data_IF_068914071596
#
_entry.id   IF_068914071596
#
_cell.length_a   1.000
_cell.length_b   1.000
_cell.length_c   1.000
_cell.angle_alpha   90.00
_cell.angle_beta   90.00
_cell.angle_gamma   90.00
#
_symmetry.space_group_name_H-M   'P 1'
#
loop_
_entity.id
_entity.type
_entity.pdbx_description
1 polymer ?
#
# COMPACT_ATOMS: atom_id res chain seq x y z
N UNK A 1 39.85 -16.07 60.84
CA UNK A 1 38.90 -16.34 61.71
C UNK A 1 37.76 -15.24 60.67
N UNK A 2 37.12 -15.89 59.70
CA UNK A 2 35.97 -16.66 59.19
C UNK A 2 34.96 -15.95 58.32
N UNK A 3 34.58 -16.41 57.37
CA UNK A 3 33.48 -16.14 56.41
C UNK A 3 31.76 -16.45 57.29
N UNK A 4 30.99 -15.93 56.69
CA UNK A 4 30.49 -16.03 55.02
C UNK A 4 29.46 -14.33 55.11
N UNK A 5 28.67 -14.09 53.74
CA UNK A 5 28.02 -14.49 52.99
C UNK A 5 26.53 -15.06 53.08
N UNK A 6 26.06 -14.24 51.90
CA UNK A 6 24.29 -14.84 52.01
C UNK A 6 22.99 -13.99 52.85
N UNK A 7 22.16 -13.53 52.28
CA UNK A 7 21.11 -14.20 51.68
C UNK A 7 19.84 -13.44 51.36
N UNK A 8 19.99 -12.98 49.98
CA UNK A 8 18.35 -12.70 48.93
C UNK A 8 17.31 -12.13 50.24
N UNK A 9 17.24 -10.43 49.48
CA UNK A 9 16.17 -10.13 49.51
C UNK A 9 14.80 -10.58 48.93
N UNK A 10 14.09 -10.66 49.49
CA UNK A 10 12.46 -11.04 48.87
C UNK A 10 11.58 -10.24 47.69
N UNK A 11 11.66 -10.35 46.53
CA UNK A 11 10.90 -9.52 45.82
C UNK A 11 9.15 -9.55 45.78
N UNK A 12 8.59 -8.95 45.12
CA UNK A 12 7.34 -8.41 45.07
C UNK A 12 6.21 -9.89 44.51
N UNK A 13 7.26 -10.57 43.77
CA UNK A 13 6.61 -11.58 43.64
C UNK A 13 6.24 -12.82 44.45
N UNK A 14 6.60 -12.82 45.58
CA UNK A 14 6.95 -13.46 46.96
C UNK A 14 5.28 -13.60 47.60
N UNK A 15 5.04 -12.01 47.82
CA UNK A 15 3.82 -11.51 48.12
C UNK A 15 2.79 -12.41 47.41
N UNK A 16 2.85 -11.83 46.47
CA UNK A 16 1.24 -12.71 45.59
C UNK A 16 1.06 -13.98 45.39
N UNK A 17 2.15 -14.34 45.68
CA UNK A 17 2.00 -16.29 46.16
C UNK A 17 1.78 -16.38 47.16
N UNK A 18 1.86 -16.02 48.25
CA UNK A 18 1.45 -16.18 49.58
C UNK A 18 0.11 -15.54 50.17
N UNK A 19 -0.48 -14.72 49.47
CA UNK A 19 -1.78 -14.12 49.35
C UNK A 19 -2.73 -14.87 48.47
N UNK A 20 -2.51 -15.60 47.37
CA UNK A 20 -3.25 -16.65 46.66
C UNK A 20 -3.24 -18.19 47.66
N UNK A 21 -2.00 -18.64 48.24
CA UNK A 21 -2.13 -19.75 49.49
C UNK A 21 -3.09 -19.46 50.28
N UNK A 22 -2.82 -18.18 50.78
CA UNK A 22 -4.22 -17.94 51.72
C UNK A 22 -5.59 -17.40 51.69
N UNK A 23 -5.62 -17.61 49.88
CA UNK A 23 -7.11 -17.60 50.07
C UNK A 23 -7.67 -18.55 49.13
N UNK A 24 -6.77 -19.85 49.12
CA UNK A 24 -7.49 -20.96 49.05
C UNK A 24 -8.35 -21.59 49.73
N UNK A 25 -7.75 -21.96 51.48
CA UNK A 25 -8.67 -21.72 52.32
C UNK A 25 -9.84 -21.39 52.54
N UNK A 26 -9.51 -20.05 52.54
CA UNK A 26 -10.47 -18.89 52.91
C UNK A 26 -11.87 -19.06 52.16
N UNK A 27 -11.91 -19.12 50.92
CA UNK A 27 -12.95 -19.70 49.68
C UNK A 27 -13.44 -21.15 49.74
N UNK A 28 -12.47 -21.86 50.36
CA UNK A 28 -13.06 -23.09 50.70
C UNK A 28 -13.91 -23.22 52.19
N UNK A 29 -13.56 -21.70 53.01
CA UNK A 29 -14.43 -22.11 54.18
C UNK A 29 -15.69 -21.46 53.90
N UNK A 30 -15.45 -19.79 52.74
CA UNK A 30 -16.60 -19.61 52.61
C UNK A 30 -17.50 -20.41 51.82
N UNK A 31 -17.17 -21.06 50.91
CA UNK A 31 -18.39 -21.84 50.11
C UNK A 31 -19.17 -22.97 50.90
N UNK A 32 -18.36 -23.66 51.82
CA UNK A 32 -18.64 -24.60 53.08
C UNK A 32 -19.70 -23.47 53.74
N UNK A 33 -19.66 -22.34 53.82
CA UNK A 33 -21.03 -21.54 54.41
C UNK A 33 -21.83 -21.25 54.02
N UNK A 34 -21.23 -21.07 52.51
CA UNK A 34 -22.63 -21.11 51.43
C UNK A 34 -23.32 -22.13 51.27
N UNK A 35 -22.42 -23.05 51.28
CA UNK A 35 -23.66 -25.08 51.20
C UNK A 35 -24.31 -25.13 52.45
N UNK A 36 -23.59 -24.27 53.94
CA UNK A 36 -24.68 -24.56 54.91
C UNK A 36 -25.89 -23.35 54.78
N UNK A 37 -26.08 -22.42 54.13
CA UNK A 37 -27.08 -21.48 54.08
C UNK A 37 -28.45 -21.79 53.26
N UNK A 38 -27.87 -22.26 52.47
CA UNK A 38 -28.54 -23.00 51.28
C UNK A 38 -29.95 -24.29 51.70
N UNK A 39 -29.28 -24.98 52.63
CA UNK A 39 -30.13 -25.80 53.48
C UNK A 39 -30.97 -25.31 54.55
N UNK A 40 -31.47 -23.73 54.24
CA UNK A 40 -31.84 -22.92 55.52
C UNK A 40 -33.60 -23.71 56.19
N UNK A 41 -33.63 -23.32 57.16
CA UNK A 41 -34.56 -23.56 58.18
C UNK A 41 -35.74 -23.08 57.67
N UNK A 42 -36.73 -24.47 57.29
CA UNK A 42 -38.33 -23.89 56.84
C UNK A 42 -38.79 -24.34 55.17
N UNK A 43 -37.68 -25.12 54.31
CA UNK A 43 -38.27 -25.82 53.22
C UNK A 43 -38.92 -27.14 53.55
N UNK A 44 -40.66 -27.00 53.61
CA UNK A 44 -40.78 -28.07 53.67
C UNK A 44 -40.45 -29.42 52.70
N UNK A 45 -39.81 -30.21 53.67
CA UNK A 45 -39.65 -31.93 53.40
C UNK A 45 -38.33 -31.85 54.04
N UNK A 46 -38.45 -33.37 54.13
CA UNK A 46 -37.82 -33.73 55.30
C UNK A 46 -36.18 -34.35 54.38
N UNK A 47 -36.27 -33.49 53.24
CA UNK A 47 -34.72 -33.98 52.47
C UNK A 47 -33.89 -32.94 52.30
N UNK A 48 -32.94 -32.86 52.35
CA UNK A 48 -31.16 -31.62 52.41
C UNK A 48 -31.19 -31.64 50.89
N UNK A 49 -30.88 -30.27 50.06
CA UNK A 49 -31.04 -30.33 48.69
C UNK A 49 -30.19 -30.80 48.72
N UNK A 50 -28.74 -31.92 49.47
CA UNK A 50 -27.84 -32.98 48.92
C UNK A 50 -28.56 -34.19 48.34
N UNK A 51 -29.99 -34.51 48.91
CA UNK A 51 -30.64 -35.75 48.64
C UNK A 51 -31.36 -35.18 47.57
N UNK A 52 -32.11 -33.91 47.03
CA UNK A 52 -31.90 -33.94 45.55
C UNK A 52 -31.22 -33.92 44.90
N UNK A 53 -29.90 -33.52 44.64
CA UNK A 53 -28.84 -33.74 43.87
C UNK A 53 -28.98 -35.14 43.80
N UNK A 54 -28.65 -35.59 44.66
CA UNK A 54 -28.74 -37.03 44.82
C UNK A 54 -29.29 -38.03 44.07
N UNK A 55 -30.21 -38.08 44.80
CA UNK A 55 -32.01 -38.45 43.73
C UNK A 55 -32.07 -38.08 42.41
N UNK A 56 -31.46 -36.62 41.99
CA UNK A 56 -31.47 -36.30 40.38
C UNK A 56 -30.34 -37.14 39.86
N UNK A 57 -29.17 -37.03 39.99
CA UNK A 57 -27.73 -38.03 39.39
C UNK A 57 -28.48 -39.41 39.60
N UNK A 58 -28.74 -40.11 40.11
CA UNK A 58 -29.32 -41.50 40.75
C UNK A 58 -30.37 -41.73 38.93
N UNK A 59 -31.44 -40.74 39.03
CA UNK A 59 -32.53 -40.56 38.17
C UNK A 59 -32.02 -40.39 36.72
N UNK A 60 -30.76 -39.45 36.65
CA UNK A 60 -30.35 -39.17 35.34
C UNK A 60 -29.18 -40.30 34.46
N UNK A 61 -29.19 -40.94 35.38
CA UNK A 61 -28.18 -42.52 35.02
C UNK A 61 -26.93 -41.96 34.29
N UNK A 62 -25.90 -41.25 34.73
CA UNK A 62 -24.91 -40.18 33.83
C UNK A 62 -24.00 -41.42 34.09
N UNK A 63 -23.31 -42.09 33.15
CA UNK A 63 -22.35 -42.53 32.58
C UNK A 63 -21.28 -42.31 33.68
N UNK A 64 -20.91 -42.88 35.22
CA UNK A 64 -19.82 -43.19 35.85
C UNK A 64 -18.32 -42.82 34.52
N UNK A 65 -17.65 -42.39 34.48
CA UNK A 65 -16.43 -42.70 34.10
C UNK A 65 -15.68 -43.05 34.95
N UNK A 66 -16.14 -44.92 34.02
CA UNK A 66 -15.04 -46.37 34.56
C UNK A 66 -13.52 -45.68 34.34
N UNK A 67 -12.72 -45.29 34.90
CA UNK A 67 -11.34 -45.45 34.25
C UNK A 67 -10.56 -46.53 33.88
N UNK A 68 -11.02 -46.68 32.37
CA UNK A 68 -10.47 -47.54 31.47
C UNK A 68 -8.85 -47.39 31.65
N UNK A 69 -8.20 -48.31 31.90
CA UNK A 69 -6.94 -48.29 31.76
C UNK A 69 -6.31 -47.69 30.40
N UNK A 70 -5.70 -46.87 30.53
CA UNK A 70 -5.57 -45.97 29.05
C UNK A 70 -5.00 -47.29 28.29
N UNK A 71 -5.22 -47.30 26.88
CA UNK A 71 -4.18 -48.47 26.07
C UNK A 71 -3.70 -47.97 25.07
N UNK A 72 -2.48 -49.02 24.58
CA UNK A 72 -1.57 -48.42 24.20
C UNK A 72 -1.66 -47.28 23.16
N UNK A 73 -2.76 -47.08 22.51
CA UNK A 73 -3.25 -46.32 21.62
C UNK A 73 -3.49 -45.29 22.13
N UNK A 74 -4.11 -45.16 23.31
CA UNK A 74 -4.13 -43.16 23.98
C UNK A 74 -2.70 -42.66 24.03
N UNK A 75 -1.96 -43.63 24.35
CA UNK A 75 -0.32 -43.04 24.78
C UNK A 75 0.30 -42.12 23.65
N UNK A 76 0.09 -43.30 22.23
CA UNK A 76 0.27 -42.73 21.06
C UNK A 76 -0.47 -41.70 20.40
N UNK A 77 -1.39 -41.28 20.52
CA UNK A 77 -2.65 -40.11 20.40
C UNK A 77 -2.22 -38.90 21.16
N UNK A 78 -1.77 -38.96 22.98
CA UNK A 78 -1.04 -37.96 23.33
C UNK A 78 0.03 -37.68 23.12
N UNK A 79 0.99 -38.19 22.87
CA UNK A 79 2.30 -38.03 22.12
C UNK A 79 2.04 -37.21 20.47
N UNK A 80 1.76 -37.92 19.93
CA UNK A 80 1.54 -37.39 18.33
C UNK A 80 0.75 -35.45 18.97
N UNK A 81 -0.06 -35.85 19.48
CA UNK A 81 -0.94 -34.20 20.06
C UNK A 81 0.39 -33.59 20.57
N UNK A 82 1.07 -33.70 21.08
CA UNK A 82 2.02 -32.82 21.98
C UNK A 82 3.00 -32.49 20.80
N UNK A 83 3.85 -33.42 20.29
CA UNK A 83 4.41 -33.39 18.90
C UNK A 83 4.10 -32.30 17.75
N UNK A 84 2.79 -32.44 17.94
CA UNK A 84 2.39 -31.55 16.76
C UNK A 84 2.34 -30.03 17.25
N UNK A 85 1.74 -29.92 18.69
CA UNK A 85 1.51 -28.76 19.32
C UNK A 85 3.69 -28.06 19.34
N UNK A 86 4.69 -28.63 19.87
CA UNK A 86 5.88 -28.34 19.59
C UNK A 86 6.21 -28.09 18.38
N UNK A 87 5.79 -28.59 17.14
CA UNK A 87 6.46 -28.33 15.85
C UNK A 87 5.40 -27.03 15.55
N UNK A 88 4.34 -26.92 15.97
CA UNK A 88 3.50 -25.62 15.87
C UNK A 88 4.13 -24.47 16.44
N UNK A 89 5.03 -24.36 17.34
CA UNK A 89 5.36 -23.84 18.45
C UNK A 89 6.71 -23.79 17.70
N UNK A 90 7.71 -24.70 17.00
CA UNK A 90 8.95 -24.27 16.51
C UNK A 90 8.62 -23.65 15.22
N UNK A 91 7.34 -24.35 14.28
CA UNK A 91 7.32 -23.27 13.03
C UNK A 91 6.79 -21.92 13.04
N UNK A 92 6.01 -21.68 13.92
CA UNK A 92 5.90 -20.09 14.44
C UNK A 92 6.90 -19.51 15.02
N UNK A 93 8.20 -19.77 15.90
CA UNK A 93 8.98 -19.11 15.60
C UNK A 93 9.92 -19.18 15.12
N UNK A 94 10.35 -20.13 14.20
CA UNK A 94 10.81 -19.68 12.83
C UNK A 94 10.66 -18.64 12.08
N UNK A 95 8.91 -18.80 11.43
CA UNK A 95 8.63 -18.13 10.83
C UNK A 95 8.41 -16.65 11.53
N UNK A 96 8.27 -16.51 12.83
CA UNK A 96 8.31 -15.00 13.38
C UNK A 96 10.30 -14.32 13.09
N UNK A 97 10.87 -15.78 13.31
CA UNK A 97 12.42 -15.61 13.08
C UNK A 97 12.52 -15.48 11.54
N UNK A 98 12.28 -15.78 10.40
CA UNK A 98 12.26 -14.87 8.88
C UNK A 98 11.95 -13.80 9.05
N UNK A 99 10.23 -14.13 9.69
CA UNK A 99 10.01 -12.52 9.33
C UNK A 99 10.36 -11.63 10.14
N UNK A 100 10.77 -11.02 10.74
CA UNK A 100 11.92 -10.60 11.40
C UNK A 100 13.66 -10.50 10.72
N UNK A 101 14.00 -11.54 10.27
CA UNK A 101 14.95 -11.54 9.24
C UNK A 101 14.65 -10.73 7.81
N UNK A 102 13.83 -10.81 7.20
CA UNK A 102 13.35 -9.79 5.91
C UNK A 102 12.74 -8.67 6.49
N UNK A 103 12.43 -8.09 7.71
CA UNK A 103 12.62 -6.94 8.02
C UNK A 103 13.48 -6.11 8.52
N UNK A 104 14.59 -6.78 8.75
CA UNK A 104 15.97 -6.20 9.27
C UNK A 104 16.64 -5.76 8.24
N UNK A 105 17.08 -4.58 7.80
CA UNK A 105 17.39 -3.49 6.99
C UNK A 105 18.70 -3.89 6.25
N UNK A 106 19.71 -5.07 6.93
CA UNK A 106 21.28 -5.54 6.54
C UNK A 106 21.32 -6.66 5.81
N UNK A 107 20.11 -7.87 6.42
CA UNK A 107 19.92 -9.05 5.96
C UNK A 107 19.37 -8.84 4.78
N UNK A 108 18.95 -8.34 3.98
CA UNK A 108 17.87 -7.74 2.86
C UNK A 108 19.05 -7.35 1.70
N UNK A 109 20.10 -6.65 2.26
CA UNK A 109 21.24 -6.75 1.64
C UNK A 109 22.26 -7.25 1.15
N UNK A 110 22.45 -8.64 2.04
CA UNK A 110 23.36 -9.42 1.48
C UNK A 110 22.98 -10.57 1.05
N UNK A 111 21.45 -10.64 1.02
CA UNK A 111 20.73 -12.01 -0.32
C UNK A 111 20.70 -11.58 -1.39
N UNK A 112 20.63 -10.01 -1.66
CA UNK A 112 20.69 -9.50 -2.81
C UNK A 112 22.15 -9.16 -3.27
N UNK A 113 23.26 -9.19 -2.78
CA UNK A 113 24.39 -9.73 -3.79
C UNK A 113 24.66 -10.52 -3.81
N UNK A 114 23.74 -12.09 -3.33
CA UNK A 114 24.27 -13.43 -3.59
C UNK A 114 23.11 -13.13 -5.31
N UNK A 115 22.56 -12.87 -5.49
CA UNK A 115 21.88 -12.90 -6.92
C UNK A 115 23.13 -12.60 -7.81
N UNK A 116 23.89 -11.76 -7.73
CA UNK A 116 24.59 -11.43 -9.03
C UNK A 116 23.58 -10.50 -10.00
N UNK A 117 22.50 -9.67 -9.63
CA UNK A 117 22.33 -8.71 -10.66
C UNK A 117 22.85 -7.28 -10.21
N UNK A 118 24.02 -6.86 -10.97
CA UNK A 118 24.91 -5.97 -10.60
C UNK A 118 24.18 -4.77 -10.41
N UNK A 119 24.15 -4.10 -9.23
CA UNK A 119 23.58 -3.32 -8.57
C UNK A 119 22.77 -2.02 -8.73
N UNK A 120 22.10 -1.68 -9.91
CA UNK A 120 21.79 -0.02 -9.73
C UNK A 120 20.02 -0.10 -9.02
N UNK A 121 20.81 0.15 -7.60
CA UNK A 121 19.87 0.61 -7.07
C UNK A 121 19.09 1.78 -7.14
N UNK A 122 18.38 2.05 -8.48
CA UNK A 122 17.39 3.18 -8.36
C UNK A 122 16.82 3.54 -7.33
N UNK A 123 17.62 4.28 -6.56
CA UNK A 123 16.92 5.15 -5.47
C UNK A 123 15.83 6.08 -5.49
N UNK A 124 14.72 5.79 -5.93
CA UNK A 124 13.40 7.06 -6.21
C UNK A 124 13.79 7.87 -4.29
N UNK A 125 14.07 8.94 -4.98
CA UNK A 125 14.64 10.61 -3.76
C UNK A 125 13.41 10.33 -4.31
N UNK A 126 12.30 10.98 -3.63
CA UNK A 126 11.23 11.99 -3.91
C UNK A 126 11.69 13.22 -3.15
N UNK A 127 12.51 13.42 -2.50
CA UNK A 127 13.27 14.79 -2.09
C UNK A 127 14.31 15.70 -3.18
N UNK A 128 14.54 14.61 -3.85
CA UNK A 128 15.46 14.98 -4.94
C UNK A 128 14.85 16.15 -6.06
N UNK A 129 15.30 17.52 -5.97
CA UNK A 129 15.41 18.22 -6.78
C UNK A 129 15.89 17.98 -8.60
N UNK A 130 15.38 18.33 -9.39
CA UNK A 130 16.31 18.28 -10.64
C UNK A 130 17.56 19.30 -10.85
N UNK A 131 18.59 18.92 -11.05
CA UNK A 131 20.05 19.64 -11.22
C UNK A 131 19.87 20.61 -11.96
N UNK A 132 20.29 21.85 -11.78
CA UNK A 132 20.56 22.75 -12.95
C UNK A 132 21.70 22.05 -13.90
N UNK A 133 20.60 22.50 -14.99
CA UNK A 133 20.72 21.79 -16.41
C UNK A 133 20.54 20.47 -16.62
N UNK A 134 18.95 19.85 -16.28
CA UNK A 134 18.57 18.37 -16.40
C UNK A 134 18.44 18.47 -17.85
N UNK A 135 18.41 18.00 -18.48
CA UNK A 135 17.95 17.86 -20.10
C UNK A 135 16.90 17.14 -20.27
N UNK A 136 15.94 17.55 -21.62
CA UNK A 136 14.85 16.69 -21.73
C UNK A 136 15.21 14.98 -22.57
N UNK A 137 14.86 14.27 -22.04
CA UNK A 137 15.03 13.25 -22.29
C UNK A 137 14.94 12.46 -23.94
N UNK A 138 15.63 12.33 -24.83
CA UNK A 138 15.66 11.94 -26.37
C UNK A 138 14.46 10.71 -25.96
N UNK A 139 13.92 10.27 -27.56
CA UNK A 139 13.13 9.68 -27.60
C UNK A 139 14.46 8.12 -28.12
N UNK A 140 13.57 7.11 -27.71
CA UNK A 140 14.46 5.74 -28.19
C UNK A 140 14.27 5.57 -29.63
N UNK A 141 14.63 4.27 -30.24
CA UNK A 141 14.54 3.85 -31.27
C UNK A 141 13.12 4.41 -32.01
N UNK A 142 12.70 5.00 -32.87
CA UNK A 142 11.76 5.19 -33.51
C UNK A 142 10.70 4.45 -34.67
N UNK A 143 9.21 4.37 -34.34
CA UNK A 143 8.41 4.02 -34.96
C UNK A 143 7.34 4.48 -36.07
N UNK A 144 7.04 4.05 -37.05
CA UNK A 144 5.88 5.13 -37.29
C UNK A 144 4.91 5.25 -36.82
N UNK A 145 4.16 6.91 -37.32
CA UNK A 145 3.08 7.17 -36.87
C UNK A 145 2.19 5.43 -36.29
N UNK A 146 1.68 5.73 -37.53
CA UNK A 146 0.82 4.06 -38.32
C UNK A 146 1.17 2.98 -36.97
N UNK A 147 2.52 2.56 -37.14
CA UNK A 147 2.94 1.58 -36.09
C UNK A 147 2.74 1.78 -34.34
N UNK A 148 3.06 3.29 -34.08
CA UNK A 148 2.48 3.72 -33.02
C UNK A 148 1.29 3.97 -32.62
N UNK A 149 0.29 4.34 -33.38
CA UNK A 149 -1.14 4.11 -33.31
C UNK A 149 -1.69 2.83 -32.95
N UNK A 150 -1.34 1.63 -34.13
CA UNK A 150 -1.63 0.74 -33.90
C UNK A 150 -1.56 0.41 -32.41
N UNK A 151 -0.39 0.11 -31.87
CA UNK A 151 0.30 0.07 -30.57
C UNK A 151 -0.23 0.21 -28.98
N UNK A 152 -0.74 1.76 -29.57
CA UNK A 152 -1.40 2.84 -28.46
C UNK A 152 -2.68 2.62 -28.43
N UNK A 153 -3.51 2.00 -29.55
CA UNK A 153 -4.86 2.25 -29.39
C UNK A 153 -5.48 3.15 -29.78
N UNK A 154 -4.72 4.30 -30.55
CA UNK A 154 -4.89 5.73 -30.60
C UNK A 154 -4.00 6.07 -31.83
N UNK A 155 -4.49 6.92 -32.67
CA UNK A 155 -3.64 8.09 -33.56
C UNK A 155 -2.83 8.63 -32.84
N UNK A 156 -1.37 8.80 -32.51
CA UNK A 156 -0.88 9.89 -32.17
C UNK A 156 -1.28 11.28 -32.39
N UNK A 157 -1.34 12.63 -31.64
CA UNK A 157 -1.32 13.26 -32.00
C UNK A 157 -0.38 14.47 -32.04
N UNK A 158 -0.06 14.97 -33.08
CA UNK A 158 0.88 15.14 -33.51
C UNK A 158 0.77 17.32 -34.12
N UNK A 159 1.15 18.16 -33.02
CA UNK A 159 0.71 19.14 -33.14
C UNK A 159 1.85 20.23 -34.38
N UNK A 160 0.56 20.95 -34.96
CA UNK A 160 0.55 20.97 -36.14
C UNK A 160 2.03 22.38 -36.52
N UNK A 161 2.39 22.98 -35.08
CA UNK A 161 3.05 24.01 -35.16
C UNK A 161 4.33 23.38 -34.81
N UNK A 162 4.81 22.23 -34.46
CA UNK A 162 5.90 21.41 -34.48
C UNK A 162 6.14 20.51 -35.74
N UNK A 163 5.56 20.41 -36.86
CA UNK A 163 5.49 19.34 -37.76
C UNK A 163 5.48 17.85 -37.31
N UNK A 164 6.59 17.01 -38.64
CA UNK A 164 6.56 15.00 -38.66
C UNK A 164 7.58 15.32 -37.20
N UNK A 165 7.73 14.15 -36.11
CA UNK A 165 8.70 14.12 -35.17
C UNK A 165 9.86 13.44 -35.46
N UNK A 166 10.75 13.72 -35.21
CA UNK A 166 11.99 12.84 -35.55
C UNK A 166 12.10 11.34 -35.11
N UNK A 167 11.66 11.24 -34.20
CA UNK A 167 10.92 9.99 -33.28
C UNK A 167 9.91 9.91 -32.63
N UNK A 168 9.12 8.72 -33.01
CA UNK A 168 8.09 8.28 -32.19
C UNK A 168 8.14 6.50 -31.60
N UNK A 169 8.08 6.89 -29.96
CA UNK A 169 8.30 5.58 -29.18
C UNK A 169 6.68 5.34 -28.46
N UNK A 170 6.59 4.01 -28.54
CA UNK A 170 5.26 3.75 -27.10
C UNK A 170 5.94 2.48 -26.54
N UNK A 171 5.53 3.23 -24.93
CA UNK A 171 5.75 2.04 -24.04
C UNK A 171 4.98 1.64 -23.37
N UNK A 172 5.08 0.43 -23.25
CA UNK A 172 4.00 -0.36 -22.50
C UNK A 172 3.93 0.17 -20.31
N UNK A 173 3.00 0.55 -19.86
CA UNK A 173 2.70 0.41 -19.03
C UNK A 173 2.25 -0.46 -17.68
N UNK A 174 2.64 -0.26 -16.74
CA UNK A 174 1.38 -1.29 -15.60
C UNK A 174 0.19 -0.87 -16.03
N UNK A 175 -0.47 -2.76 -15.87
CA UNK A 175 -1.90 -2.47 -15.98
C UNK A 175 -2.49 -2.45 -17.10
N UNK A 176 -1.52 -2.70 -18.08
CA UNK A 176 -1.73 -2.50 -19.81
C UNK A 176 -1.98 -1.53 -20.11
N UNK A 177 -1.49 -0.34 -19.75
CA UNK A 177 -1.80 0.54 -20.44
C UNK A 177 -0.33 1.40 -21.44
N UNK A 178 -0.52 2.11 -21.98
CA UNK A 178 0.71 2.81 -23.17
C UNK A 178 0.58 4.34 -23.19
N UNK A 179 1.90 4.30 -23.52
CA UNK A 179 2.67 6.08 -23.66
C UNK A 179 3.30 6.29 -24.77
N UNK A 180 2.87 7.35 -25.41
CA UNK A 180 3.20 7.30 -26.67
C UNK A 180 4.04 8.72 -26.29
N UNK A 181 5.06 8.58 -26.91
CA UNK A 181 6.10 9.52 -26.91
C UNK A 181 6.87 10.03 -28.24
N UNK A 182 6.47 11.59 -28.55
CA UNK A 182 6.61 12.09 -29.92
C UNK A 182 7.92 12.84 -29.64
N UNK A 183 8.99 12.91 -30.21
CA UNK A 183 10.13 14.11 -30.24
C UNK A 183 10.78 14.63 -31.06
N UNK A 184 10.88 15.77 -31.38
CA UNK A 184 11.16 17.24 -32.22
C UNK A 184 13.31 17.34 -32.01
N UNK A 185 13.58 18.09 -32.32
CA UNK A 185 15.28 18.84 -32.04
C UNK A 185 14.84 19.91 -32.54
N UNK A 186 14.99 20.80 -32.24
CA UNK A 186 14.67 22.85 -32.23
C UNK A 186 15.52 22.74 -31.87
N UNK A 187 16.42 23.37 -31.91
CA UNK A 187 17.43 24.91 -31.97
C UNK A 187 18.92 24.02 -31.42
N UNK A 188 18.58 22.93 -31.36
CA UNK A 188 19.87 21.72 -30.76
C UNK A 188 19.41 21.32 -29.56
N UNK A 189 18.05 21.61 -28.70
CA UNK A 189 17.43 21.05 -28.18
C UNK A 189 16.19 20.09 -28.07
N UNK A 190 15.82 19.05 -27.28
CA UNK A 190 14.60 18.01 -27.48
C UNK A 190 13.32 18.71 -26.81
N UNK A 191 12.65 18.68 -28.10
CA UNK A 191 10.99 19.17 -27.43
C UNK A 191 10.55 17.26 -27.14
N UNK A 192 9.95 17.45 -26.40
CA UNK A 192 9.37 16.22 -26.00
C UNK A 192 7.54 16.31 -25.39
N UNK A 193 6.97 15.25 -25.96
CA UNK A 193 5.25 15.09 -25.82
C UNK A 193 4.80 13.99 -25.60
N UNK A 194 4.91 13.75 -24.08
CA UNK A 194 4.20 12.49 -23.77
C UNK A 194 2.39 12.14 -24.09
N UNK A 195 1.88 11.61 -24.50
CA UNK A 195 0.51 11.35 -24.80
C UNK A 195 -0.07 10.04 -23.81
N UNK A 196 -0.84 10.40 -23.01
CA UNK A 196 -1.26 9.44 -22.03
C UNK A 196 -2.80 9.20 -22.49
N UNK A 197 -3.38 7.64 -22.73
CA UNK A 197 -5.15 7.45 -23.00
C UNK A 197 -5.60 7.29 -21.70
N UNK A 198 -5.74 8.42 -21.01
CA UNK A 198 -6.10 8.86 -19.99
C UNK A 198 -6.47 10.39 -19.86
N UNK A 199 -8.30 10.41 -19.12
CA UNK A 199 -8.43 11.96 -18.76
C UNK A 199 -7.10 12.43 -17.93
N UNK A 200 -7.17 13.83 -17.43
CA UNK A 200 -6.66 14.44 -16.33
C UNK A 200 -7.50 14.69 -15.25
N UNK A 201 -7.56 13.84 -14.11
CA UNK A 201 -7.65 14.72 -12.88
C UNK A 201 -7.24 15.45 -12.67
N UNK A 202 -7.86 17.30 -12.50
CA UNK A 202 -7.66 18.31 -12.16
C UNK A 202 -7.10 18.54 -10.37
N UNK A 203 -7.97 17.96 -10.27
CA UNK A 203 -8.10 17.76 -8.75
C UNK A 203 -6.52 17.91 -8.08
N UNK A 204 -5.79 17.18 -8.86
CA UNK A 204 -4.18 16.88 -8.46
C UNK A 204 -3.12 18.21 -7.64
N UNK A 205 -3.60 18.87 -8.85
CA UNK A 205 -3.40 20.60 -9.08
C UNK A 205 -3.21 20.94 -7.26
N UNK A 206 -4.58 20.55 -6.67
CA UNK A 206 -4.61 20.90 -5.01
C UNK A 206 -3.30 20.16 -4.39
N UNK A 207 -3.07 18.87 -4.68
CA UNK A 207 -1.79 18.90 -4.14
C UNK A 207 -0.45 18.36 -4.75
N UNK A 208 0.11 19.23 -5.67
CA UNK A 208 1.35 19.68 -6.09
C UNK A 208 2.42 20.66 -5.01
N UNK A 209 3.62 20.38 -4.83
CA UNK A 209 4.34 21.27 -4.23
C UNK A 209 4.49 22.49 -4.90
N UNK A 210 4.44 22.44 -6.32
CA UNK A 210 4.83 23.62 -6.95
C UNK A 210 3.48 23.98 -7.63
N UNK A 211 2.37 25.04 -7.64
CA UNK A 211 1.28 25.21 -8.03
C UNK A 211 1.30 25.49 -9.71
N UNK A 212 0.67 25.43 -10.71
CA UNK A 212 0.80 25.70 -11.99
C UNK A 212 0.23 27.12 -12.15
N UNK A 213 0.74 27.83 -13.41
CA UNK A 213 -0.08 29.17 -13.71
C UNK A 213 -1.45 28.28 -14.77
N UNK A 214 -2.44 28.61 -14.58
CA UNK A 214 -3.69 28.40 -15.12
C UNK A 214 -3.96 29.16 -16.27
N UNK A 215 -3.55 28.26 -17.66
CA UNK A 215 -4.01 28.75 -18.88
C UNK A 215 -4.83 28.45 -19.48
N UNK A 216 -5.82 29.08 -20.23
CA UNK A 216 -6.76 28.61 -21.67
C UNK A 216 -6.34 28.32 -22.69
N UNK A 217 -6.65 27.22 -23.32
CA UNK A 217 -6.16 27.23 -24.99
C UNK A 217 -7.29 27.57 -25.61
N UNK A 218 -8.64 27.82 -25.34
CA UNK A 218 -9.78 27.95 -26.21
C UNK A 218 -9.76 29.97 -26.02
N UNK A 219 -10.25 30.16 -27.16
CA UNK A 219 -10.06 31.81 -28.01
C UNK A 219 -10.50 32.53 -26.80
N UNK A 220 -10.15 33.52 -26.31
CA UNK A 220 -11.26 35.05 -26.30
C UNK A 220 -12.19 35.34 -26.28
N UNK A 221 -13.08 34.49 -25.03
CA UNK A 221 -14.45 34.78 -24.25
C UNK A 221 -15.59 35.09 -25.67
N UNK A 222 -15.56 34.39 -26.50
CA UNK A 222 -16.57 34.58 -27.51
C UNK A 222 -16.93 33.22 -28.35
N UNK A 223 -17.62 32.22 -27.05
CA UNK A 223 -18.17 30.80 -27.56
C UNK A 223 -19.59 30.75 -26.56
N UNK A 224 -20.70 30.97 -27.00
CA UNK A 224 -21.70 31.06 -26.44
C UNK A 224 -22.15 30.43 -24.66
N UNK A 225 -22.49 31.51 -24.12
CA UNK A 225 -23.45 31.01 -23.16
C UNK A 225 -23.27 29.64 -21.88
N UNK A 226 -22.42 29.25 -21.77
CA UNK A 226 -22.81 27.97 -21.38
C UNK A 226 -20.86 28.39 -20.74
N UNK A 227 -20.49 28.67 -18.90
CA UNK A 227 -19.45 29.38 -18.19
C UNK A 227 -18.36 28.05 -17.94
N UNK A 228 -18.43 27.41 -19.18
CA UNK A 228 -17.68 26.45 -19.04
C UNK A 228 -16.21 27.36 -18.91
N UNK A 229 -15.31 27.23 -18.57
CA UNK A 229 -13.98 27.20 -18.23
C UNK A 229 -13.30 26.03 -19.41
N UNK A 230 -12.85 27.13 -20.54
CA UNK A 230 -12.31 25.90 -21.84
C UNK A 230 -11.61 25.40 -21.07
N UNK A 231 -10.81 24.53 -21.84
CA UNK A 231 -9.93 23.12 -21.71
C UNK A 231 -8.44 23.66 -20.99
N UNK A 232 -8.77 23.61 -19.77
CA UNK A 232 -7.52 23.99 -18.71
C UNK A 232 -6.40 23.55 -19.00
N UNK A 233 -5.48 24.46 -19.44
CA UNK A 233 -3.94 23.71 -19.14
C UNK A 233 -3.05 24.24 -18.02
N UNK A 234 -2.24 23.58 -18.13
CA UNK A 234 -1.66 23.90 -16.42
C UNK A 234 0.10 23.80 -17.09
N UNK A 235 0.91 25.01 -16.66
CA UNK A 235 2.19 25.42 -16.82
C UNK A 235 2.67 25.34 -15.60
N UNK A 236 3.53 24.98 -15.75
CA UNK A 236 4.60 24.81 -14.99
C UNK A 236 5.90 25.19 -15.21
N UNK A 237 6.81 26.52 -14.43
CA UNK A 237 7.48 27.03 -14.83
C UNK A 237 9.04 26.67 -14.66
N UNK A 238 8.70 25.99 -13.50
CA UNK A 238 9.71 25.33 -12.70
C UNK A 238 10.09 23.82 -12.75
N UNK A 239 11.22 23.71 -12.94
CA UNK A 239 11.71 21.80 -12.79
C UNK A 239 11.02 21.64 -11.78
N UNK A 240 10.39 20.56 -11.53
CA UNK A 240 10.19 19.66 -9.58
C UNK A 240 9.71 18.46 -10.43
N UNK A 241 9.43 17.44 -9.09
CA UNK A 241 8.52 16.64 -9.60
C UNK A 241 6.85 16.85 -9.71
N UNK A 242 6.49 16.23 -10.68
CA UNK A 242 5.07 16.08 -10.75
C UNK A 242 4.65 15.10 -10.83
N UNK A 243 3.31 15.28 -9.70
CA UNK A 243 2.66 14.07 -9.32
C UNK A 243 1.05 14.25 -9.74
N UNK A 244 0.75 13.63 -11.14
CA UNK A 244 -0.46 14.25 -11.68
C UNK A 244 -1.58 13.26 -11.39
N UNK A 245 -2.51 12.79 -11.54
CA UNK A 245 -3.43 12.00 -11.38
C UNK A 245 -4.45 11.77 -13.02
N UNK A 246 -4.44 10.53 -13.23
CA UNK A 246 -4.92 10.10 -14.56
C UNK A 246 -6.16 9.19 -14.26
N UNK A 247 -7.60 9.49 -14.97
CA UNK A 247 -8.84 8.43 -15.36
C UNK A 247 -8.68 8.03 -16.34
N UNK A 248 -8.80 6.53 -16.42
CA UNK A 248 -8.27 5.71 -17.85
C UNK A 248 -10.38 5.40 -18.16
N UNK A 249 -10.13 5.26 -19.42
CA UNK A 249 -11.78 4.76 -19.85
C UNK A 249 -12.69 3.86 -18.65
N UNK A 250 -12.12 3.30 -17.85
CA UNK A 250 -12.71 2.20 -17.03
C UNK A 250 -13.42 3.83 -15.80
N UNK A 251 -12.72 4.56 -15.84
CA UNK A 251 -13.14 5.55 -14.59
C UNK A 251 -11.94 5.21 -13.61
N UNK A 252 -11.22 4.62 -13.55
CA UNK A 252 -10.17 4.14 -12.47
C UNK A 252 -9.62 5.24 -12.35
N UNK A 253 -9.09 5.48 -11.40
CA UNK A 253 -8.14 6.95 -10.78
C UNK A 253 -6.47 5.98 -10.57
N UNK A 254 -5.53 6.89 -11.60
CA UNK A 254 -4.01 6.41 -11.17
C UNK A 254 -2.93 7.63 -11.22
N UNK A 255 -1.92 7.59 -10.14
CA UNK A 255 -1.08 8.36 -10.15
C UNK A 255 0.00 7.91 -11.24
N UNK A 256 0.67 8.99 -11.95
CA UNK A 256 1.72 9.59 -12.37
C UNK A 256 2.90 10.21 -11.41
N UNK A 257 3.99 9.96 -11.29
CA UNK A 257 4.99 11.10 -10.84
C UNK A 257 6.29 11.12 -12.04
N UNK A 258 6.56 12.08 -12.12
CA UNK A 258 7.26 12.59 -13.07
C UNK A 258 8.53 13.86 -12.92
N UNK A 259 9.63 13.33 -13.03
CA UNK A 259 10.96 14.60 -12.54
C UNK A 259 11.11 15.49 -13.99
N UNK A 260 10.39 16.25 -14.19
CA UNK A 260 10.79 17.50 -15.50
C UNK A 260 11.79 18.10 -15.53
N UNK A 261 12.22 18.39 -16.36
CA UNK A 261 13.81 18.57 -16.88
C UNK A 261 13.85 20.36 -17.06
N UNK A 262 12.88 20.48 -16.91
CA UNK A 262 12.21 22.00 -17.38
C UNK A 262 11.13 22.60 -17.54
N UNK A 263 11.11 23.98 -17.70
CA UNK A 263 9.15 23.92 -17.76
C UNK A 263 8.27 23.01 -18.57
N UNK A 264 7.38 22.94 -18.14
CA UNK A 264 6.34 21.98 -18.71
C UNK A 264 4.88 22.68 -18.57
N UNK A 265 4.39 22.01 -19.82
CA UNK A 265 2.74 22.28 -20.35
C UNK A 265 1.91 20.89 -20.53
N UNK A 266 0.98 21.00 -19.26
CA UNK A 266 -0.07 19.91 -19.10
C UNK A 266 -1.11 20.32 -19.74
N UNK A 267 -1.78 19.01 -20.14
CA UNK A 267 -3.56 19.62 -21.15
C UNK A 267 -3.77 18.32 -21.16
N UNK A 268 -5.22 18.17 -21.55
CA UNK A 268 -6.08 17.29 -22.09
C UNK A 268 -6.80 17.98 -23.40
N UNK A 269 -6.63 16.87 -24.64
CA UNK A 269 -7.34 16.67 -25.52
C UNK A 269 -8.78 15.92 -25.77
N UNK A 270 -9.55 16.55 -25.99
CA UNK A 270 -10.92 15.79 -26.25
C UNK A 270 -11.08 14.92 -24.70
N UNK A 271 -10.82 15.53 -23.68
CA UNK A 271 -10.91 15.01 -22.11
C UNK A 271 -10.76 13.39 -22.15
N UNK A 272 -9.75 12.96 -23.10
CA UNK A 272 -9.74 11.70 -23.05
C UNK A 272 -8.33 11.27 -23.07
N UNK A 273 -7.00 12.84 -23.44
CA UNK A 273 -5.79 11.89 -23.81
C UNK A 273 -4.95 13.35 -22.85
N UNK A 274 -4.71 12.58 -22.20
CA UNK A 274 -3.55 13.94 -21.60
C UNK A 274 -2.26 14.00 -22.19
N UNK A 275 -2.05 14.93 -22.43
CA UNK A 275 -0.82 15.64 -23.09
C UNK A 275 -0.07 16.47 -22.10
N UNK A 276 1.35 16.22 -21.96
CA UNK A 276 2.55 16.70 -21.37
C UNK A 276 3.58 17.09 -22.09
N UNK A 277 4.42 18.15 -22.14
CA UNK A 277 5.23 18.92 -23.05
C UNK A 277 6.20 19.44 -22.14
N UNK A 278 7.45 18.90 -22.24
CA UNK A 278 8.49 19.29 -21.95
C UNK A 278 9.68 19.99 -22.90
N UNK A 279 10.35 20.49 -22.75
CA UNK A 279 11.88 21.30 -23.91
C UNK A 279 11.40 22.83 -24.30
N UNK A 280 10.39 23.09 -24.07
CA UNK A 280 9.63 24.54 -24.71
C UNK A 280 10.41 25.48 -23.14
N UNK A 281 10.93 26.10 -23.27
CA UNK A 281 11.26 27.46 -22.31
C UNK A 281 10.41 28.64 -22.15
N UNK A 282 9.70 28.62 -23.03
CA UNK A 282 8.49 29.92 -23.31
C UNK A 282 6.81 29.40 -22.62
N UNK A 283 6.44 30.03 -22.17
CA UNK A 283 5.38 30.10 -22.16
C UNK A 283 4.39 30.22 -23.16
N UNK A 284 4.39 31.09 -23.65
CA UNK A 284 3.98 31.54 -24.94
C UNK A 284 4.03 30.37 -26.29
N UNK A 285 5.50 29.89 -26.76
CA UNK A 285 5.58 28.74 -27.94
C UNK A 285 4.96 27.75 -27.03
N UNK A 286 4.75 26.95 -26.41
CA UNK A 286 4.27 25.92 -25.62
C UNK A 286 2.51 26.24 -25.74
N UNK A 287 1.76 27.57 -25.63
CA UNK A 287 0.68 27.32 -26.04
C UNK A 287 0.00 27.80 -27.40
N UNK A 288 1.15 28.06 -27.72
CA UNK A 288 0.94 27.70 -29.71
C UNK A 288 0.98 26.12 -30.31
N UNK A 289 1.72 25.89 -29.73
CA UNK A 289 1.99 24.63 -29.78
C UNK A 289 0.93 23.90 -29.61
N UNK A 290 0.05 23.79 -28.05
CA UNK A 290 -0.84 23.10 -27.97
C UNK A 290 -1.83 23.52 -28.52
N UNK A 291 -2.01 24.88 -29.26
CA UNK A 291 -3.33 25.35 -29.71
C UNK A 291 -2.99 24.87 -31.00
N UNK A 292 -2.03 24.27 -31.52
CA UNK A 292 -2.17 23.69 -33.14
C UNK A 292 -2.45 22.34 -33.19
N UNK A 293 -2.96 21.27 -32.13
CA UNK A 293 -3.79 20.04 -32.06
C UNK A 293 -5.36 20.75 -31.97
N UNK A 294 -5.67 21.45 -31.63
CA UNK A 294 -7.19 22.23 -31.37
C UNK A 294 -7.87 22.48 -32.91
N UNK A 295 -6.70 23.21 -33.53
CA UNK A 295 -7.12 23.73 -34.82
C UNK A 295 -7.95 23.11 -36.13
N UNK A 296 -7.58 21.89 -35.66
CA UNK A 296 -7.92 20.74 -37.34
C UNK A 296 -9.45 20.30 -37.17
N UNK A 297 -10.38 21.29 -37.60
CA UNK A 297 -11.61 21.30 -38.07
C UNK A 297 -11.67 20.04 -39.23
#
# INVERSE_FOLDING_TARGET
MTEPYGDQGSGPSGERERAAREGAPRLAAELRALGRSLDGPGGAGDESMAERVLERILAERIPVPVAVRPGPGERVRAVRRWVRLRGRVLAAGLCGLLTVLVLTPPVRAAVVDWFGFGGVEVRYDPSAVPSPGAEVPGCGPSLTLAEAGRRAGFAPLVPGALGVPDAVTVTREPKVRFLTTLCWREHGHTIRLDEYPAGLDIGFAKTVREPPEWVSLGGDGSGSGDAGFGDPALWFPRPHLISFWLIDTSGDRFTRSERTAGPTLLWMHGGEVTLRLEGVASKARAMEIARSLERRT
#
